data_IF_749716069751
#
_entry.id   IF_749716069751
#
_cell.length_a   1.000
_cell.length_b   1.000
_cell.length_c   1.000
_cell.angle_alpha   90.00
_cell.angle_beta   90.00
_cell.angle_gamma   90.00
#
_symmetry.space_group_name_H-M   'P 1'
#
loop_
_entity.id
_entity.type
_entity.pdbx_description
1 polymer ?
#
# COMPACT_ATOMS: atom_id res chain seq x y z
N UNK A 1 68.48 8.24 -24.12
CA UNK A 1 67.10 8.43 -23.07
C UNK A 1 65.87 9.56 -23.51
N UNK A 2 65.06 9.13 -24.40
CA UNK A 2 64.24 10.06 -24.89
C UNK A 2 62.82 10.13 -24.04
N UNK A 3 62.82 10.63 -22.76
CA UNK A 3 61.38 10.49 -22.13
C UNK A 3 59.75 11.17 -23.12
N UNK A 4 58.96 10.22 -23.18
CA UNK A 4 57.86 10.13 -24.18
C UNK A 4 56.97 11.68 -22.97
N UNK A 5 56.72 12.56 -23.80
CA UNK A 5 55.62 13.05 -22.78
C UNK A 5 54.41 12.98 -23.27
N UNK A 6 53.62 12.24 -22.11
CA UNK A 6 51.78 11.46 -22.24
C UNK A 6 51.46 13.22 -22.40
N UNK A 7 50.82 13.82 -23.64
CA UNK A 7 50.23 14.70 -23.50
C UNK A 7 48.76 14.22 -23.58
N UNK A 8 48.07 14.84 -22.29
CA UNK A 8 46.92 14.49 -21.79
C UNK A 8 45.94 15.86 -22.18
N UNK A 9 44.89 14.90 -23.51
CA UNK A 9 44.40 15.75 -24.28
C UNK A 9 43.32 16.23 -22.93
N UNK A 10 43.21 17.64 -23.24
CA UNK A 10 42.19 18.21 -22.58
C UNK A 10 40.34 17.35 -23.21
N UNK A 11 40.31 16.84 -24.23
CA UNK A 11 39.38 16.02 -24.70
C UNK A 11 39.15 15.27 -24.04
N UNK A 12 40.23 14.34 -23.09
CA UNK A 12 40.53 12.81 -22.55
C UNK A 12 39.98 13.18 -21.18
N UNK A 13 40.05 14.00 -20.36
CA UNK A 13 39.95 14.99 -19.41
C UNK A 13 38.53 15.25 -19.40
N UNK A 14 38.01 15.59 -20.60
CA UNK A 14 36.87 15.89 -20.46
C UNK A 14 35.75 14.61 -20.42
N UNK A 15 36.35 13.78 -21.48
CA UNK A 15 35.36 12.49 -21.41
C UNK A 15 35.61 11.81 -20.56
N UNK A 16 36.58 11.55 -19.28
CA UNK A 16 36.55 11.00 -17.89
C UNK A 16 35.44 11.40 -17.56
N UNK A 17 35.73 12.94 -17.25
CA UNK A 17 34.85 13.41 -16.24
C UNK A 17 33.08 12.91 -16.61
N UNK A 18 32.87 13.54 -17.94
CA UNK A 18 31.52 12.63 -18.42
C UNK A 18 31.47 11.25 -17.96
N UNK A 19 32.61 10.23 -18.31
CA UNK A 19 32.15 8.85 -17.83
C UNK A 19 31.98 8.85 -16.46
N UNK A 20 32.83 9.85 -15.53
CA UNK A 20 32.45 9.38 -14.09
C UNK A 20 31.22 10.11 -13.79
N UNK A 21 30.41 11.06 -14.15
CA UNK A 21 29.77 11.98 -14.23
C UNK A 21 28.17 10.92 -14.00
N UNK A 22 28.21 10.17 -15.57
CA UNK A 22 27.65 9.23 -15.93
C UNK A 22 26.76 8.03 -14.88
N UNK A 23 28.40 7.44 -14.78
CA UNK A 23 28.85 6.17 -13.99
C UNK A 23 27.77 6.93 -12.42
N UNK A 24 28.21 7.72 -12.05
CA UNK A 24 27.67 8.42 -11.08
C UNK A 24 26.60 8.90 -10.89
N UNK A 25 25.23 8.82 -11.84
CA UNK A 25 24.21 8.94 -11.88
C UNK A 25 23.52 7.82 -11.64
N UNK A 26 23.92 6.56 -12.70
CA UNK A 26 23.87 5.68 -12.52
C UNK A 26 23.39 5.00 -11.20
N UNK A 27 24.64 4.84 -10.62
CA UNK A 27 25.17 4.36 -9.05
C UNK A 27 23.91 5.21 -8.04
N UNK A 28 23.80 6.48 -8.24
CA UNK A 28 22.47 6.98 -7.34
C UNK A 28 21.22 6.40 -7.71
N UNK A 29 21.07 6.39 -8.61
CA UNK A 29 19.76 5.48 -9.67
C UNK A 29 19.64 4.05 -9.12
N UNK A 30 20.69 3.30 -8.89
CA UNK A 30 20.60 2.21 -8.28
C UNK A 30 19.98 1.95 -6.69
N UNK A 31 21.06 3.03 -6.04
CA UNK A 31 20.93 3.12 -4.82
C UNK A 31 19.78 4.28 -3.84
N UNK A 32 18.84 5.04 -5.23
CA UNK A 32 17.50 5.87 -4.94
C UNK A 32 16.42 4.51 -5.05
N UNK A 33 16.75 3.13 -6.13
CA UNK A 33 15.27 2.25 -6.09
C UNK A 33 15.77 1.16 -4.90
N UNK A 34 16.93 1.46 -4.01
CA UNK A 34 17.17 0.09 -3.19
C UNK A 34 17.06 0.93 -1.88
N UNK A 35 16.81 2.10 -1.42
CA UNK A 35 16.95 2.93 -0.24
C UNK A 35 15.40 3.88 -0.41
N UNK A 36 14.93 3.63 -1.07
CA UNK A 36 13.43 4.34 -1.08
C UNK A 36 12.70 4.30 0.50
N UNK A 37 13.00 5.44 1.33
CA UNK A 37 12.35 5.64 2.70
C UNK A 37 11.34 6.27 2.59
N UNK A 38 9.70 6.29 2.93
CA UNK A 38 8.96 6.97 2.96
C UNK A 38 8.95 7.78 4.14
N UNK A 39 9.16 9.32 4.33
CA UNK A 39 9.59 9.53 5.48
C UNK A 39 8.36 10.05 6.26
N UNK A 40 7.80 9.57 7.71
CA UNK A 40 6.13 10.36 7.66
C UNK A 40 6.64 11.70 8.18
N UNK A 41 6.44 13.00 7.50
CA UNK A 41 6.42 14.14 8.19
C UNK A 41 4.99 14.89 9.07
N UNK A 42 3.76 14.06 9.19
CA UNK A 42 3.30 14.28 10.40
C UNK A 42 4.11 14.43 11.52
N UNK A 43 3.33 15.43 12.51
CA UNK A 43 4.70 16.27 13.72
C UNK A 43 4.15 14.78 14.30
N UNK A 44 3.10 13.92 14.39
CA UNK A 44 2.56 12.59 15.52
C UNK A 44 3.12 11.41 14.93
N UNK A 45 3.62 11.35 13.33
CA UNK A 45 3.91 10.28 13.22
C UNK A 45 2.90 9.61 13.14
N UNK A 46 1.99 10.24 12.61
CA UNK A 46 0.42 9.31 12.29
C UNK A 46 0.38 8.37 11.32
N UNK A 47 1.40 7.84 10.53
CA UNK A 47 1.21 6.83 9.14
C UNK A 47 3.00 6.18 9.62
N UNK A 48 3.16 6.20 10.76
CA UNK A 48 4.14 5.62 10.95
C UNK A 48 4.15 4.10 12.46
N UNK A 49 4.54 3.13 12.00
CA UNK A 49 3.95 1.67 12.77
C UNK A 49 4.79 2.13 14.41
N UNK A 50 3.98 2.01 15.26
CA UNK A 50 4.92 1.86 16.49
C UNK A 50 5.68 0.72 16.78
N UNK A 51 6.45 1.12 17.56
CA UNK A 51 7.58 -0.39 17.80
C UNK A 51 7.01 -1.87 18.13
N UNK A 52 6.25 -1.41 18.78
CA UNK A 52 5.18 -2.50 18.88
C UNK A 52 4.68 -3.23 17.83
N UNK A 53 4.14 -2.98 17.49
CA UNK A 53 3.55 -2.95 15.38
C UNK A 53 4.25 -3.77 14.97
N UNK A 54 5.75 -3.03 14.92
CA UNK A 54 6.70 -3.39 13.97
C UNK A 54 7.00 -5.03 14.44
N UNK A 55 7.81 -4.97 15.62
CA UNK A 55 8.20 -6.38 16.14
C UNK A 55 6.76 -7.65 16.18
N UNK A 56 5.87 -7.06 15.76
CA UNK A 56 4.49 -8.36 15.91
C UNK A 56 4.51 -8.65 14.18
N UNK A 57 4.70 -7.99 13.35
CA UNK A 57 5.05 -7.73 11.33
C UNK A 57 5.99 -8.46 11.40
N UNK A 58 7.05 -8.36 12.26
CA UNK A 58 8.60 -9.34 12.02
C UNK A 58 8.65 -10.82 12.26
N UNK A 59 7.02 -10.95 13.41
CA UNK A 59 7.21 -12.30 13.39
C UNK A 59 6.42 -13.21 12.40
N UNK A 60 6.06 -12.38 11.23
CA UNK A 60 5.19 -12.94 10.09
C UNK A 60 6.06 -14.16 9.72
N UNK A 61 5.89 -15.02 9.79
CA UNK A 61 6.92 -15.97 8.96
C UNK A 61 6.65 -16.29 7.66
N UNK A 62 5.04 -16.24 7.46
CA UNK A 62 4.91 -17.03 6.15
C UNK A 62 3.63 -16.19 5.56
N UNK A 63 3.34 -16.65 4.25
CA UNK A 63 2.04 -15.10 3.33
C UNK A 63 1.11 -14.65 4.43
N UNK A 64 0.44 -13.20 4.39
CA UNK A 64 -0.71 -12.97 5.22
C UNK A 64 -1.64 -12.10 4.14
N UNK A 65 -2.62 -13.03 3.42
CA UNK A 65 -3.47 -12.30 2.75
C UNK A 65 -4.75 -11.31 3.41
N UNK A 66 -4.91 -10.29 3.30
CA UNK A 66 -6.19 -9.34 3.68
C UNK A 66 -7.28 -8.78 2.50
N UNK A 67 -8.16 -9.23 2.71
CA UNK A 67 -9.38 -8.90 1.88
C UNK A 67 -10.15 -7.59 2.81
N UNK A 68 -10.38 -6.62 2.39
CA UNK A 68 -11.30 -5.40 3.10
C UNK A 68 -12.04 -5.41 2.13
N UNK A 69 -13.48 -5.22 2.48
CA UNK A 69 -14.68 -5.17 1.87
C UNK A 69 -15.54 -4.07 1.89
N UNK A 70 -14.19 -3.03 1.56
CA UNK A 70 -14.47 -1.47 1.11
C UNK A 70 -13.82 -1.05 -0.12
N UNK A 71 -14.90 -1.54 -1.15
CA UNK A 71 -14.98 -1.21 -2.35
C UNK A 71 -16.14 -0.79 -2.73
N UNK A 72 -15.90 -0.28 -4.28
CA UNK A 72 -17.47 0.06 -4.62
C UNK A 72 -17.72 1.21 -4.75
N UNK A 73 -19.14 1.50 -5.10
CA UNK A 73 -19.36 3.09 -4.80
C UNK A 73 -20.18 3.29 -3.46
N UNK A 74 -19.47 3.62 -2.53
CA UNK A 74 -19.33 4.02 -1.30
C UNK A 74 -19.27 5.49 -0.94
N UNK A 75 -20.31 5.61 0.15
CA UNK A 75 -20.13 7.32 -0.02
C UNK A 75 -18.57 7.79 0.87
N UNK A 76 -18.33 9.26 0.56
CA UNK A 76 -17.28 10.07 0.90
C UNK A 76 -16.65 9.35 1.91
N UNK A 77 -17.21 9.51 3.27
CA UNK A 77 -16.56 9.15 4.47
C UNK A 77 -15.86 7.69 4.72
N UNK A 78 -16.71 6.68 3.39
CA UNK A 78 -15.58 5.05 3.42
C UNK A 78 -14.52 5.17 2.50
N UNK A 79 -15.09 6.22 1.94
CA UNK A 79 -13.67 6.14 0.70
C UNK A 79 -12.19 6.68 1.53
N UNK A 80 -12.74 7.72 2.53
CA UNK A 80 -11.42 8.22 3.36
C UNK A 80 -10.87 7.39 4.41
N UNK A 81 -11.83 5.94 4.95
CA UNK A 81 -11.60 5.10 5.49
C UNK A 81 -10.89 4.35 4.52
N UNK A 82 -11.48 3.71 3.36
CA UNK A 82 -10.32 2.91 2.17
C UNK A 82 -9.30 3.73 2.35
N UNK A 83 -9.08 4.99 1.96
CA UNK A 83 -7.70 5.59 1.85
C UNK A 83 -6.66 5.16 2.79
N UNK A 84 -7.49 5.67 4.23
CA UNK A 84 -6.78 5.34 5.22
C UNK A 84 -6.02 3.91 5.68
N UNK A 85 -7.07 3.12 5.16
CA UNK A 85 -6.67 1.18 5.33
C UNK A 85 -5.50 1.09 4.47
N UNK A 86 -5.53 1.77 3.38
CA UNK A 86 -5.03 1.05 2.43
C UNK A 86 -3.52 1.88 3.03
N UNK A 87 -3.04 2.69 3.66
CA UNK A 87 -1.97 3.46 3.64
C UNK A 87 -1.93 2.84 4.59
N UNK A 88 -2.10 2.54 6.07
CA UNK A 88 -1.94 1.28 6.84
C UNK A 88 -1.59 -0.12 6.54
N UNK A 89 -2.11 -0.42 5.84
CA UNK A 89 -1.91 -1.60 4.60
C UNK A 89 -0.21 -1.64 3.99
N UNK A 90 -0.21 -0.53 3.30
CA UNK A 90 1.01 -0.40 2.78
C UNK A 90 2.22 -0.22 3.60
N UNK A 91 2.25 0.46 4.71
CA UNK A 91 3.15 0.10 6.01
C UNK A 91 3.22 -1.15 6.00
N UNK A 92 2.18 -1.90 7.06
CA UNK A 92 2.26 -3.43 6.98
C UNK A 92 3.29 -4.55 6.27
N UNK A 93 3.09 -4.02 4.80
CA UNK A 93 3.35 -4.63 3.60
C UNK A 93 4.25 -4.38 3.68
N UNK A 94 5.51 -3.08 3.07
CA UNK A 94 6.52 -2.96 3.64
C UNK A 94 7.55 -3.20 4.89
N UNK A 95 7.12 -3.29 6.04
CA UNK A 95 7.57 -3.61 7.20
C UNK A 95 7.45 -5.32 7.49
N UNK A 96 6.82 -5.85 6.69
CA UNK A 96 7.02 -7.37 6.25
C UNK A 96 7.49 -8.39 5.38
N UNK A 97 8.78 -6.42 4.61
CA UNK A 97 8.92 -7.00 3.29
C UNK A 97 8.42 -8.22 2.45
N UNK A 98 7.19 -7.48 2.54
CA UNK A 98 6.60 -7.94 1.08
C UNK A 98 5.31 -9.30 1.50
N UNK A 99 5.32 -9.97 2.97
CA UNK A 99 4.46 -11.48 2.88
C UNK A 99 3.20 -11.09 3.47
N UNK A 100 2.83 -9.53 3.82
CA UNK A 100 2.00 -8.96 3.49
C UNK A 100 1.18 -8.52 2.57
N UNK A 101 -0.04 -9.46 2.05
CA UNK A 101 -0.53 -8.83 0.96
C UNK A 101 -2.03 -8.55 0.89
N UNK A 102 -2.83 -7.62 0.55
CA UNK A 102 -4.06 -6.75 0.69
C UNK A 102 -4.95 -6.52 -0.64
N UNK A 103 -6.04 -6.71 -0.55
CA UNK A 103 -7.15 -6.53 -1.96
C UNK A 103 -8.49 -5.91 -1.03
N UNK A 104 -8.95 -4.96 -1.88
CA UNK A 104 -10.32 -4.17 -1.68
C UNK A 104 -11.22 -4.86 -2.28
N UNK A 105 -12.44 -5.30 -2.12
CA UNK A 105 -13.26 -5.64 -2.75
C UNK A 105 -14.69 -5.46 -2.34
N UNK A 106 -15.49 -5.55 -3.79
CA UNK A 106 -17.35 -5.39 -3.19
C UNK A 106 -18.17 -6.70 -3.58
N UNK A 107 -18.27 -7.35 -2.33
CA UNK A 107 -18.73 -8.32 -2.16
C UNK A 107 -20.44 -8.29 -2.21
N UNK A 108 -20.68 -7.91 -2.41
CA UNK A 108 -22.22 -7.63 -3.30
C UNK A 108 -21.73 -7.31 -4.66
N UNK A 109 -21.29 -6.62 -5.57
CA UNK A 109 -21.31 -6.15 -6.67
C UNK A 109 -21.47 -7.18 -7.72
N UNK A 110 -22.39 -7.20 -9.00
CA UNK A 110 -23.07 -7.94 -9.51
C UNK A 110 -23.82 -8.80 -9.00
N UNK A 111 -23.74 -9.37 -7.72
CA UNK A 111 -25.10 -10.34 -7.02
C UNK A 111 -26.34 -10.33 -7.34
N UNK A 112 -27.00 -11.23 -7.01
CA UNK A 112 -28.29 -11.05 -7.62
C UNK A 112 -28.91 -11.30 -5.83
N UNK A 113 -30.14 -10.74 -5.53
CA UNK A 113 -30.83 -10.57 -4.56
C UNK A 113 -31.06 -11.33 -3.31
N UNK A 114 -30.85 -12.27 -3.51
CA UNK A 114 -31.02 -14.08 -2.88
C UNK A 114 -29.49 -14.01 -2.58
N UNK A 115 -28.31 -13.85 -3.32
CA UNK A 115 -27.00 -14.16 -3.13
C UNK A 115 -26.17 -13.20 -2.27
N UNK A 116 -26.98 -11.82 -2.31
CA UNK A 116 -26.39 -10.60 -1.16
C UNK A 116 -27.01 -11.15 -0.37
N UNK A 117 -28.45 -11.61 0.12
CA UNK A 117 -28.58 -11.92 1.40
C UNK A 117 -28.36 -13.24 2.22
N UNK A 118 -27.34 -13.52 1.31
CA UNK A 118 -26.95 -14.50 1.44
C UNK A 118 -25.36 -14.55 2.40
N UNK A 119 -25.15 -13.85 1.68
CA UNK A 119 -23.59 -13.26 1.98
C UNK A 119 -23.21 -11.97 2.90
N UNK A 120 -25.08 -11.64 3.15
CA UNK A 120 -25.17 -10.25 4.22
C UNK A 120 -24.92 -11.36 5.63
N UNK A 121 -25.76 -12.48 5.64
CA UNK A 121 -26.35 -13.56 6.58
C UNK A 121 -24.76 -14.17 7.32
N UNK A 122 -24.07 -14.30 6.27
CA UNK A 122 -22.79 -14.87 6.35
C UNK A 122 -21.47 -14.66 7.45
N UNK A 123 -21.70 -12.75 6.79
CA UNK A 123 -20.57 -11.43 7.32
C UNK A 123 -21.38 -11.60 8.64
N UNK A 124 -22.58 -11.24 8.98
CA UNK A 124 -23.01 -10.79 10.49
C UNK A 124 -23.32 -12.14 11.22
N UNK A 125 -23.24 -13.77 10.74
CA UNK A 125 -22.88 -14.61 11.27
C UNK A 125 -21.47 -14.85 11.87
N UNK A 126 -20.53 -14.11 11.50
CA UNK A 126 -19.06 -14.14 11.65
C UNK A 126 -18.81 -13.39 12.59
N UNK A 127 -20.20 -11.92 12.91
CA UNK A 127 -19.83 -10.69 13.79
C UNK A 127 -19.52 -9.71 13.15
N UNK A 128 -18.99 -9.91 11.59
CA UNK A 128 -18.60 -8.50 11.35
C UNK A 128 -20.12 -7.50 11.27
N UNK A 129 -19.67 -6.07 11.42
CA UNK A 129 -20.60 -5.31 11.30
C UNK A 129 -21.17 -5.04 9.91
N UNK A 130 -22.42 -4.61 9.18
CA UNK A 130 -22.84 -3.98 8.76
C UNK A 130 -23.47 -2.51 8.30
N UNK A 131 -23.30 -2.01 8.30
CA UNK A 131 -23.72 -0.92 8.06
C UNK A 131 -24.46 -0.25 6.89
N UNK A 132 -25.75 1.05 6.88
CA UNK A 132 -26.77 1.00 5.47
C UNK A 132 -26.00 2.51 5.47
N UNK A 133 -25.75 3.14 4.34
CA UNK A 133 -25.39 4.52 4.31
C UNK A 133 -27.15 4.85 4.31
N UNK A 134 -27.07 6.38 5.02
CA UNK A 134 -27.93 6.81 5.13
C UNK A 134 -27.64 8.23 4.32
N UNK A 135 -28.60 8.76 3.74
CA UNK A 135 -28.14 9.42 2.56
C UNK A 135 -28.43 10.57 3.11
N UNK A 136 -28.12 11.97 2.25
CA UNK A 136 -28.48 13.15 2.49
C UNK A 136 -30.14 13.33 2.48
N UNK A 137 -30.48 14.33 3.25
CA UNK A 137 -32.03 14.61 3.47
C UNK A 137 -32.34 14.73 1.34
N UNK A 138 -31.61 15.07 0.59
CA UNK A 138 -31.70 15.99 -0.81
C UNK A 138 -31.50 14.37 -1.48
N UNK A 139 -30.92 13.64 -1.25
CA UNK A 139 -30.50 12.15 -1.96
C UNK A 139 -31.49 11.49 -1.92
N UNK A 140 -31.96 10.33 -3.23
CA UNK A 140 -32.81 9.44 -2.38
C UNK A 140 -32.40 8.44 -2.11
N UNK A 141 -32.88 7.54 -1.00
CA UNK A 141 -32.70 6.48 -0.13
C UNK A 141 -31.80 5.35 -1.36
N UNK A 142 -30.32 5.51 -0.74
CA UNK A 142 -29.95 4.57 -1.38
C UNK A 142 -29.38 3.52 -0.03
N UNK A 143 -30.40 1.80 -0.71
CA UNK A 143 -29.97 0.97 -0.07
C UNK A 143 -29.07 0.23 0.00
N UNK A 144 -27.96 1.15 0.26
CA UNK A 144 -26.38 0.49 0.16
C UNK A 144 -25.93 -0.50 1.41
N UNK A 145 -25.42 -1.22 1.22
CA UNK A 145 -24.91 -1.90 2.63
C UNK A 145 -23.43 -1.19 2.31
N UNK A 146 -22.48 -1.47 3.44
CA UNK A 146 -21.57 -0.86 3.47
C UNK A 146 -20.70 -1.76 4.57
N UNK A 147 -19.90 -2.59 4.67
CA UNK A 147 -19.19 -3.99 5.09
C UNK A 147 -17.66 -3.41 5.33
N UNK A 148 -17.44 -2.12 6.93
CA UNK A 148 -16.59 -1.78 6.92
C UNK A 148 -15.06 -3.08 7.51
N UNK A 149 -15.23 -3.75 6.85
CA UNK A 149 -14.54 -5.62 7.92
C UNK A 149 -13.52 -5.67 6.48
N UNK A 150 -13.09 -6.57 7.15
CA UNK A 150 -12.14 -7.10 6.18
C UNK A 150 -12.17 -8.98 6.98
N UNK A 151 -11.18 -9.65 5.97
CA UNK A 151 -11.23 -11.17 6.72
C UNK A 151 -9.12 -11.22 6.44
N UNK A 152 -9.04 -12.26 6.82
CA UNK A 152 -7.25 -12.36 7.28
C UNK A 152 -6.63 -13.29 7.07
N UNK A 153 -6.11 -14.05 5.91
CA UNK A 153 -5.82 -15.43 5.83
C UNK A 153 -4.49 -15.49 5.92
N UNK A 154 -3.77 -16.06 7.32
CA UNK A 154 -2.44 -16.71 7.21
C UNK A 154 -1.89 -18.36 7.22
N UNK A 155 -1.31 -18.60 6.66
CA UNK A 155 -1.01 -19.93 6.95
C UNK A 155 -1.62 -21.03 6.54
N UNK A 156 -2.27 -20.81 5.29
CA UNK A 156 -3.33 -21.39 4.72
C UNK A 156 -3.92 -23.04 5.57
#
# INVERSE_FOLDING_TARGET
MVKEIKTNTRKGVIIKKMIIGFAGIILLNILADTFYKRIDLTKEGRFTLSGSTEKLIDKIEDDLYITVFLDGDIPLDYKRLKSATRDMLNEYRLTSSGKISFDFEDVLEDKELKDKEKILGEIYSKGLRIERSETAPDEAPSEKYIIPAGIVFYKG
#
